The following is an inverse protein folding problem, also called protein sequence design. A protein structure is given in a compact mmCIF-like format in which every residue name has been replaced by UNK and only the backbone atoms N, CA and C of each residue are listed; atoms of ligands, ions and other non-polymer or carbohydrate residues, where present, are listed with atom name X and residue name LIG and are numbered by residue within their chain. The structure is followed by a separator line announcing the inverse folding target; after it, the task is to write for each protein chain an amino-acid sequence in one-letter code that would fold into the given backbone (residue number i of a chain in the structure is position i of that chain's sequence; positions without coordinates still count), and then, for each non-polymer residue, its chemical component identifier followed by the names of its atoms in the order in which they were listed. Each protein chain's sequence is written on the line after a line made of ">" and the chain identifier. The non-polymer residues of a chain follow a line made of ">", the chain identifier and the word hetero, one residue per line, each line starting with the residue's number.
data_IF_611690176452
#
_entry.id   IF_611690176452
#
_cell.length_a   1.000
_cell.length_b   1.000
_cell.length_c   1.000
_cell.angle_alpha   90.00
_cell.angle_beta   90.00
_cell.angle_gamma   90.00
#
_symmetry.space_group_name_H-M   'P 1'
#
loop_
_entity.id
_entity.type
_entity.pdbx_description
1 polymer ?
#
# COMPACT_ATOMS: atom_id res chain seq x y z
N UNK A 1 10.18 -22.08 -6.50
CA UNK A 1 11.02 -21.90 -7.31
C UNK A 1 12.15 -21.44 -7.00
N UNK A 2 12.38 -19.92 -6.54
CA UNK A 2 13.08 -19.40 -6.33
C UNK A 2 13.93 -19.98 -5.22
N UNK A 3 13.57 -20.00 -4.18
CA UNK A 3 14.04 -20.52 -3.12
C UNK A 3 14.60 -22.59 -2.55
N UNK A 4 13.96 -23.30 -4.03
CA UNK A 4 14.70 -24.20 -4.61
C UNK A 4 15.79 -24.29 -5.46
N UNK A 5 15.89 -23.15 -6.13
CA UNK A 5 17.05 -23.25 -6.80
C UNK A 5 18.64 -22.91 -5.98
N UNK A 6 18.59 -22.01 -4.87
CA UNK A 6 19.21 -20.97 -4.04
C UNK A 6 19.51 -22.16 -2.62
N UNK A 7 19.01 -22.84 -2.45
CA UNK A 7 19.58 -24.41 -1.63
C UNK A 7 19.75 -23.39 -0.07
N UNK A 8 18.79 -22.47 0.07
CA UNK A 8 18.61 -22.01 1.31
C UNK A 8 18.34 -22.30 2.47
N UNK A 9 19.08 -22.08 3.90
CA UNK A 9 18.90 -23.01 5.05
C UNK A 9 17.59 -22.29 5.41
N UNK A 10 17.37 -21.84 5.35
CA UNK A 10 15.42 -21.32 6.01
C UNK A 10 14.61 -21.61 5.38
N UNK A 11 13.10 -21.93 6.14
CA UNK A 11 12.01 -22.60 5.30
C UNK A 11 11.53 -21.30 4.89
N UNK A 12 10.42 -21.69 4.28
CA UNK A 12 9.61 -20.02 3.17
C UNK A 12 9.24 -19.38 3.99
N UNK A 13 8.43 -19.40 4.74
CA UNK A 13 8.05 -18.78 5.78
C UNK A 13 8.84 -17.72 7.05
N UNK A 14 9.88 -18.38 7.47
CA UNK A 14 11.04 -17.31 7.50
C UNK A 14 11.76 -16.31 7.00
N UNK A 15 11.57 -16.78 5.81
CA UNK A 15 12.38 -15.99 4.58
C UNK A 15 11.76 -14.63 4.71
N UNK A 16 10.12 -15.05 4.63
CA UNK A 16 9.13 -14.10 4.03
C UNK A 16 9.43 -12.84 5.21
N UNK A 17 9.71 -13.81 6.43
CA UNK A 17 9.58 -12.92 7.75
C UNK A 17 10.48 -11.80 7.40
N UNK A 18 12.03 -12.67 7.94
CA UNK A 18 12.86 -11.79 7.28
C UNK A 18 12.69 -10.70 6.39
N UNK A 19 12.43 -10.58 5.56
CA UNK A 19 12.09 -10.07 3.75
C UNK A 19 11.57 -9.17 4.80
N UNK A 20 10.03 -9.32 4.78
CA UNK A 20 9.23 -8.24 5.11
C UNK A 20 9.59 -7.29 5.73
N UNK A 21 10.23 -7.98 7.50
CA UNK A 21 10.35 -6.94 8.30
C UNK A 21 11.79 -5.73 7.85
N UNK A 22 13.17 -6.15 7.03
CA UNK A 22 13.93 -5.38 6.61
C UNK A 22 13.52 -4.42 5.70
N UNK A 23 12.58 -5.29 4.85
CA UNK A 23 12.03 -3.81 3.98
C UNK A 23 11.00 -2.88 4.89
N UNK A 24 10.16 -3.19 5.55
CA UNK A 24 9.52 -2.49 6.57
C UNK A 24 10.26 -1.60 6.89
N UNK A 25 11.44 -1.90 7.96
CA UNK A 25 12.24 -1.10 8.23
C UNK A 25 13.12 -0.09 8.05
N UNK A 26 13.70 -0.17 6.07
CA UNK A 26 14.41 0.20 5.56
C UNK A 26 12.98 1.10 5.02
N UNK A 27 11.84 0.98 4.79
CA UNK A 27 11.18 2.02 4.10
C UNK A 27 10.55 2.88 5.60
N UNK A 28 10.31 2.77 6.63
CA UNK A 28 9.62 3.25 8.46
C UNK A 28 11.02 4.05 8.73
N UNK A 29 12.07 3.70 7.84
CA UNK A 29 13.41 5.07 8.11
C UNK A 29 13.15 5.90 7.16
N UNK A 30 13.25 5.03 5.95
CA UNK A 30 13.13 6.39 4.56
C UNK A 30 11.98 7.14 4.70
N UNK A 31 10.67 6.85 4.75
CA UNK A 31 9.54 7.67 5.13
C UNK A 31 9.42 8.42 6.42
N UNK A 32 9.74 7.88 7.86
CA UNK A 32 10.70 9.03 8.47
C UNK A 32 11.31 10.07 8.18
N UNK A 33 12.56 9.87 7.57
CA UNK A 33 13.45 11.25 6.88
C UNK A 33 12.85 12.15 5.94
N UNK A 34 12.08 11.55 5.25
CA UNK A 34 11.25 12.12 4.07
C UNK A 34 10.01 12.79 4.35
N UNK A 35 9.60 12.14 5.32
CA UNK A 35 8.11 12.86 5.76
C UNK A 35 7.24 12.45 4.52
N UNK A 36 7.38 11.26 4.26
CA UNK A 36 6.73 10.60 2.68
C UNK A 36 5.48 10.66 3.42
N UNK A 37 4.59 11.11 2.52
CA UNK A 37 2.97 11.73 2.93
C UNK A 37 2.33 12.21 1.23
N UNK A 38 1.80 11.11 0.91
CA UNK A 38 0.42 12.00 -0.40
C UNK A 38 -0.17 12.86 -0.33
N UNK A 39 -1.14 13.10 0.41
CA UNK A 39 -1.92 14.16 1.52
C UNK A 39 -0.63 15.65 1.26
N UNK A 40 0.22 15.63 1.76
CA UNK A 40 1.13 16.82 1.84
C UNK A 40 1.84 17.14 0.60
N UNK A 41 1.95 16.39 -0.25
CA UNK A 41 1.77 17.17 -1.69
C UNK A 41 0.69 17.26 -2.31
N UNK A 42 -0.84 17.06 -2.04
CA UNK A 42 -1.94 17.46 -2.33
C UNK A 42 -2.40 18.88 -1.83
N UNK A 43 -2.00 19.48 -0.87
CA UNK A 43 -3.02 19.92 0.10
C UNK A 43 -1.65 21.49 0.03
N UNK A 44 -2.20 22.42 -0.56
CA UNK A 44 -1.70 23.53 -1.02
C UNK A 44 -0.83 24.09 0.23
N UNK A 45 0.48 24.06 -0.07
CA UNK A 45 1.67 24.77 1.05
C UNK A 45 2.95 25.00 0.38
N UNK A 46 3.92 25.36 1.22
CA UNK A 46 4.88 25.69 0.99
C UNK A 46 6.29 24.84 0.35
N UNK A 47 5.85 23.90 1.25
CA UNK A 47 6.72 22.04 0.96
C UNK A 47 5.91 21.00 -0.52
N UNK A 48 4.76 21.50 -1.21
CA UNK A 48 4.27 20.82 -1.63
C UNK A 48 4.63 20.28 -2.84
N UNK A 49 5.53 21.29 -3.69
CA UNK A 49 6.20 20.47 -4.42
C UNK A 49 7.40 19.26 -4.16
N UNK A 50 8.44 19.93 -3.57
CA UNK A 50 9.07 19.15 -3.23
C UNK A 50 8.66 17.70 -2.06
N UNK A 51 7.25 17.59 -1.88
CA UNK A 51 6.69 16.28 -1.11
C UNK A 51 6.02 15.51 -1.87
N UNK A 52 5.35 16.22 -3.32
CA UNK A 52 4.98 15.59 -4.30
C UNK A 52 6.14 15.18 -5.56
N UNK A 53 7.23 15.44 -5.26
CA UNK A 53 8.37 15.25 -6.11
C UNK A 53 8.94 14.04 -5.19
N UNK A 54 9.15 13.47 -4.02
CA UNK A 54 9.50 12.84 -3.13
C UNK A 54 8.02 11.27 -3.12
N UNK A 55 7.16 11.47 -3.10
CA UNK A 55 6.02 10.85 -3.52
C UNK A 55 6.16 10.26 -4.97
N UNK A 56 6.27 10.86 -6.21
CA UNK A 56 6.23 10.53 -7.22
C UNK A 56 7.66 9.54 -8.05
N UNK A 57 8.51 10.04 -7.37
CA UNK A 57 9.63 9.47 -7.44
C UNK A 57 10.08 8.02 -6.68
N UNK A 58 9.23 7.83 -5.92
CA UNK A 58 9.32 6.68 -5.06
C UNK A 58 8.10 5.71 -6.06
N UNK A 59 6.83 6.14 -6.58
CA UNK A 59 6.21 5.71 -7.41
C UNK A 59 6.40 5.43 -8.62
N UNK A 60 7.09 5.72 -9.57
CA UNK A 60 8.00 5.84 -10.69
C UNK A 60 9.15 4.46 -10.56
N UNK A 61 9.84 4.53 -9.32
CA UNK A 61 10.72 3.77 -8.95
C UNK A 61 10.14 2.20 -8.43
N UNK A 62 9.03 2.23 -7.86
CA UNK A 62 8.07 0.88 -7.51
C UNK A 62 7.31 0.46 -9.18
N UNK A 63 7.05 1.16 -9.74
CA UNK A 63 6.19 0.93 -11.33
C UNK A 63 7.68 0.30 -11.86
N UNK A 64 8.57 0.46 -11.83
CA UNK A 64 9.82 0.28 -12.98
C UNK A 64 10.62 -0.52 -11.89
N UNK A 65 10.66 -0.50 -10.82
CA UNK A 65 11.00 -2.11 -10.56
C UNK A 65 10.88 -3.32 -10.73
N UNK A 66 9.00 -3.15 -10.48
CA UNK A 66 8.11 -4.29 -10.29
C UNK A 66 7.68 -4.94 -11.76
N UNK A 67 8.13 -3.44 -13.12
CA UNK A 67 7.76 -4.40 -14.44
C UNK A 67 9.20 -4.69 -14.73
N UNK A 68 10.45 -4.28 -14.22
CA UNK A 68 11.65 -4.91 -14.90
C UNK A 68 11.77 -6.25 -13.71
N UNK A 69 11.42 -6.68 -12.75
CA UNK A 69 10.98 -7.89 -11.86
C UNK A 69 10.21 -8.77 -12.76
N UNK A 70 9.21 -8.55 -13.29
CA UNK A 70 8.62 -9.08 -14.20
C UNK A 70 9.43 -9.84 -15.77
N UNK A 71 9.68 -8.60 -16.38
CA UNK A 71 10.23 -8.90 -17.01
C UNK A 71 11.90 -9.58 -17.12
N UNK A 72 12.44 -10.01 -15.92
CA UNK A 72 13.40 -10.92 -15.64
C UNK A 72 12.82 -11.92 -15.19
N UNK A 73 11.57 -12.07 -14.97
CA UNK A 73 11.39 -13.74 -14.50
C UNK A 73 11.38 -14.03 -12.97
N UNK A 74 11.65 -12.85 -12.32
CA UNK A 74 12.28 -13.06 -11.03
C UNK A 74 10.54 -12.93 -10.05
N UNK A 75 9.85 -12.67 -10.53
CA UNK A 75 8.65 -12.54 -10.05
C UNK A 75 7.46 -12.92 -10.78
N UNK A 76 6.84 -13.92 -10.85
CA UNK A 76 5.33 -14.44 -11.58
C UNK A 76 4.24 -13.75 -11.14
N UNK A 77 3.47 -12.84 -11.51
CA UNK A 77 1.84 -12.35 -11.29
C UNK A 77 0.75 -12.05 -11.97
N UNK A 78 0.98 -13.26 -12.77
CA UNK A 78 -0.36 -13.59 -13.80
C UNK A 78 -1.05 -14.59 -13.35
N UNK A 79 -1.51 -15.24 -12.21
CA UNK A 79 -2.27 -15.83 -11.22
C UNK A 79 -2.45 -14.62 -9.90
N UNK A 80 -2.01 -13.07 -10.06
CA UNK A 80 -2.04 -12.59 -8.68
C UNK A 80 -3.86 -12.08 -8.60
N UNK A 81 -4.64 -12.66 -7.70
CA UNK A 81 -5.44 -11.95 -7.46
C UNK A 81 -5.97 -10.32 -7.98
N UNK A 82 -5.04 -9.64 -8.54
CA UNK A 82 -5.05 -8.76 -8.62
C UNK A 82 -4.63 -8.03 -9.87
N UNK A 83 -3.93 -9.21 -10.70
CA UNK A 83 -4.05 -8.90 -12.15
C UNK A 83 -5.30 -9.46 -13.03
N UNK A 84 -6.47 -8.77 -13.14
CA UNK A 84 -7.32 -8.84 -13.76
C UNK A 84 -8.01 -8.31 -14.99
N UNK A 85 -8.84 -8.77 -15.75
CA UNK A 85 -8.68 -7.99 -17.25
C UNK A 85 -9.86 -6.70 -17.00
N UNK A 86 -10.68 -7.17 -15.99
CA UNK A 86 -11.96 -6.03 -16.12
C UNK A 86 -11.59 -5.57 -15.11
N UNK A 87 -11.86 -4.13 -14.91
CA UNK A 87 -11.50 -3.01 -14.32
C UNK A 87 -13.31 -2.49 -13.86
N UNK A 88 -13.21 -3.04 -12.35
CA UNK A 88 -14.23 -2.49 -11.54
C UNK A 88 -14.31 -1.30 -11.17
N UNK A 89 -14.64 -0.23 -12.12
CA UNK A 89 -14.64 1.87 -11.77
C UNK A 89 -15.19 1.93 -10.81
N UNK A 90 -16.48 0.88 -10.68
CA UNK A 90 -17.40 1.57 -9.37
C UNK A 90 -16.74 1.29 -8.02
N UNK A 91 -16.27 0.27 -7.81
CA UNK A 91 -15.11 -0.44 -6.52
C UNK A 91 -13.87 0.73 -6.49
N UNK A 92 -13.22 0.89 -7.47
CA UNK A 92 -12.29 1.97 -7.63
C UNK A 92 -12.50 3.59 -7.24
N UNK A 93 -13.58 3.90 -7.71
CA UNK A 93 -14.29 5.71 -7.51
C UNK A 93 -14.35 5.55 -6.09
N UNK A 94 -15.43 4.60 -5.51
CA UNK A 94 -16.17 4.71 -4.12
C UNK A 94 -14.72 4.38 -3.65
N UNK A 95 -14.00 3.31 -3.50
CA UNK A 95 -12.67 3.32 -2.58
C UNK A 95 -11.84 4.39 -2.44
N UNK A 96 -11.27 4.78 -3.57
CA UNK A 96 -10.35 6.02 -3.34
C UNK A 96 -11.50 7.13 -3.32
N UNK A 97 -12.64 7.91 -3.26
CA UNK A 97 -13.15 8.96 -2.42
C UNK A 97 -13.11 9.00 -0.93
N UNK A 98 -13.70 7.44 -0.57
CA UNK A 98 -13.67 7.25 0.46
C UNK A 98 -12.09 6.89 1.78
N UNK A 99 -11.06 6.68 0.74
CA UNK A 99 -10.05 6.63 1.26
C UNK A 99 -9.74 8.08 1.41
N UNK A 100 -9.52 9.06 -0.11
CA UNK A 100 -9.40 10.26 0.69
C UNK A 100 -10.13 11.05 1.38
N UNK A 101 -11.30 10.91 1.56
CA UNK A 101 -12.08 11.59 2.84
C UNK A 101 -11.30 10.84 4.15
N UNK A 102 -10.68 9.87 3.97
CA UNK A 102 -10.61 9.81 5.25
C UNK A 102 -9.14 9.91 5.71
N UNK A 103 -8.54 10.50 4.77
CA UNK A 103 -6.99 10.76 4.77
C UNK A 103 -7.05 12.79 5.34
N UNK A 104 -8.41 13.15 4.55
CA UNK A 104 -8.79 14.65 5.38
C UNK A 104 -9.08 14.45 6.57
N UNK A 105 -9.91 13.79 7.04
CA UNK A 105 -10.76 13.36 8.41
C UNK A 105 -9.78 13.20 9.06
N UNK A 106 -8.72 11.98 9.18
CA UNK A 106 -7.99 12.03 9.80
C UNK A 106 -6.49 12.78 9.94
N UNK A 107 -6.64 13.85 9.04
CA UNK A 107 -5.04 14.49 8.91
C UNK A 107 -4.11 14.37 8.82
N UNK A 108 -3.95 12.87 7.77
CA UNK A 108 -2.89 11.76 7.23
C UNK A 108 -2.78 10.58 6.47
N UNK A 109 -2.09 10.42 5.03
CA UNK A 109 -2.21 9.77 4.67
C UNK A 109 -1.56 8.41 5.83
N UNK A 110 -1.96 6.74 5.18
CA UNK A 110 -1.83 5.55 5.73
C UNK A 110 0.01 5.73 5.86
N UNK A 111 0.47 6.00 5.45
CA UNK A 111 2.12 5.40 5.45
C UNK A 111 2.49 6.77 6.71
N UNK A 112 2.44 7.37 7.03
CA UNK A 112 2.54 8.76 7.74
C UNK A 112 2.27 8.28 8.76
N UNK A 113 0.79 7.69 9.67
CA UNK A 113 0.21 7.27 10.17
C UNK A 113 0.86 5.98 11.12
N UNK A 114 1.22 5.25 10.10
CA UNK A 114 2.16 4.41 10.84
C UNK A 114 3.16 4.68 10.99
N UNK A 115 4.27 5.71 10.07
CA UNK A 115 5.06 6.31 11.01
C UNK A 115 5.16 6.96 12.29
N UNK A 116 3.84 7.55 12.43
CA UNK A 116 3.72 8.43 13.76
C UNK A 116 3.51 7.44 14.76
N UNK A 117 3.05 6.62 14.60
CA UNK A 117 2.39 5.39 15.27
C UNK A 117 3.64 4.88 15.79
N UNK A 118 4.92 4.57 14.85
CA UNK A 118 6.00 3.79 15.67
C UNK A 118 6.72 5.33 16.66
N UNK A 119 6.57 6.54 16.39
CA UNK A 119 7.62 7.45 17.12
C UNK A 119 6.23 8.03 18.51
N UNK A 120 5.32 7.34 19.05
CA UNK A 120 4.66 6.94 20.25
C UNK A 120 3.45 8.03 20.24
N UNK A 121 2.92 8.48 18.56
CA UNK A 121 1.84 9.23 18.83
C UNK A 121 0.50 8.43 18.72
N UNK A 122 0.51 8.49 19.99
CA UNK A 122 -1.58 7.73 20.19
C UNK A 122 -2.16 7.85 19.16
N UNK A 123 -2.49 9.11 18.81
CA UNK A 123 -3.91 10.00 17.42
C UNK A 123 -3.57 8.69 16.60
N UNK A 124 -2.21 8.70 15.84
CA UNK A 124 -1.94 8.15 14.83
C UNK A 124 -2.13 6.78 15.01
N UNK A 125 -1.38 5.92 16.23
CA UNK A 125 -1.58 4.55 16.63
C UNK A 125 -3.77 4.23 16.78
N UNK A 126 -3.78 5.08 17.31
CA UNK A 126 -5.57 4.75 17.04
C UNK A 126 -6.15 4.89 15.83
N UNK A 127 -5.79 6.35 14.96
CA UNK A 127 -6.63 6.15 13.55
C UNK A 127 -6.18 4.55 13.02
N UNK A 128 -4.31 3.94 12.94
CA UNK A 128 -4.34 2.96 12.70
C UNK A 128 -4.60 1.59 12.47
N UNK A 129 -5.05 1.59 14.43
CA UNK A 129 -6.03 0.83 14.51
C UNK A 129 -7.05 -0.05 14.29
N UNK A 130 -7.90 1.61 13.85
CA UNK A 130 -9.38 1.42 13.15
C UNK A 130 -9.27 1.26 11.85
N UNK A 131 -8.38 1.86 11.03
CA UNK A 131 -8.01 1.42 9.36
C UNK A 131 -7.85 0.05 9.19
N UNK A 132 -7.22 -0.56 10.25
CA UNK A 132 -6.52 -1.81 10.14
C UNK A 132 -7.76 -3.17 10.28
N UNK A 133 -8.56 -2.76 11.31
CA UNK A 133 -9.80 -3.51 11.89
C UNK A 133 -10.78 -3.29 10.53
N UNK A 134 -10.85 -1.84 10.22
CA UNK A 134 -12.15 -2.01 9.19
C UNK A 134 -11.61 -2.57 7.76
N UNK A 135 -10.51 -2.07 7.24
CA UNK A 135 -9.93 -2.57 6.28
C UNK A 135 -9.81 -4.51 6.27
N UNK A 136 -9.68 -4.99 7.12
CA UNK A 136 -9.95 -6.32 7.58
C UNK A 136 -11.31 -6.60 7.56
N UNK A 137 -12.08 -6.04 7.62
CA UNK A 137 -13.76 -6.36 7.50
C UNK A 137 -14.16 -5.89 6.46
N UNK A 138 -13.52 -5.64 5.82
CA UNK A 138 -13.83 -5.15 4.29
C UNK A 138 -13.49 -6.34 3.31
N UNK A 139 -12.08 -6.96 3.61
CA UNK A 139 -11.59 -7.71 3.07
C UNK A 139 -12.06 -8.94 3.38
N UNK A 140 -11.94 -9.60 4.54
CA UNK A 140 -12.74 -11.08 4.81
C UNK A 140 -14.23 -10.82 5.86
N UNK A 141 -14.49 -9.87 6.30
CA UNK A 141 -15.41 -9.93 7.57
C UNK A 141 -17.06 -9.33 6.87
N UNK A 142 -17.65 -8.59 7.54
CA UNK A 142 -19.16 -8.03 7.22
C UNK A 142 -19.29 -7.40 6.15
N UNK A 143 -17.97 -6.46 5.83
CA UNK A 143 -18.15 -5.52 4.49
C UNK A 143 -17.52 -6.09 3.74
N UNK A 144 -16.83 -7.35 3.29
CA UNK A 144 -17.27 -8.72 1.95
C UNK A 144 -18.17 -8.49 1.11
N UNK A 145 -19.55 -9.05 1.31
CA UNK A 145 -20.37 -8.93 0.06
C UNK A 145 -20.58 -7.56 -0.49
N UNK A 146 -20.71 -6.41 0.34
CA UNK A 146 -20.85 -4.77 0.08
C UNK A 146 -19.49 -4.79 -0.92
N UNK A 147 -18.16 -5.28 -0.60
CA UNK A 147 -16.89 -4.84 -1.78
C UNK A 147 -16.90 -5.57 -2.99
N UNK A 148 -18.26 -7.08 -2.66
CA UNK A 148 -17.74 -7.72 -3.89
C UNK A 148 -19.11 -7.28 -5.05
N UNK A 149 -20.18 -6.87 -4.38
CA UNK A 149 -21.06 -6.15 -5.32
C UNK A 149 -20.93 -4.50 -6.15
N UNK A 150 -19.99 -3.79 -5.06
CA UNK A 150 -19.24 -2.90 -6.09
C UNK A 150 -18.45 -2.97 -6.95
N UNK A 151 -17.67 -4.90 -6.96
CA UNK A 151 -16.94 -5.17 -7.44
C UNK A 151 -17.41 -5.67 -8.70
N UNK A 152 -18.86 -5.75 -8.96
CA UNK A 152 -19.47 -6.76 -9.67
C UNK A 152 -19.59 -5.89 -10.94
N UNK A 153 -19.45 -4.19 -10.99
CA UNK A 153 -19.99 -3.38 -11.80
C UNK A 153 -18.49 -3.59 -12.78
N UNK A 154 -18.17 -4.30 -13.27
CA UNK A 154 -17.14 -4.02 -14.58
C UNK A 154 -16.94 -3.29 -15.98
N UNK A 155 -16.21 -2.94 -16.39
CA UNK A 155 -15.63 -2.26 -17.92
C UNK A 155 -15.06 -3.10 -18.38
N UNK A 156 -15.16 -3.57 -19.27
CA UNK A 156 -14.14 -4.39 -20.00
C UNK A 156 -12.94 -3.27 -20.86
N UNK A 157 -11.81 -3.89 -20.68
CA UNK A 157 -10.29 -2.79 -20.96
C UNK A 157 -10.04 -4.12 -21.57
#
# INVERSE_FOLDING_TARGET
>A
MLFETYDLPFDAQGAQLFVGLALGLLFGVAAQISRFCLRRGLVAGSDQRAALGTWLSALAVAVAGTTAAIALGWVDLSDHRLMVSELPLLAVVVGGLSFGVGMVLTRGCISRLTVLGGTGNLRALTVLLIFAVVAHATLKGVFAPLRVALGSVTVDT
#
